data_IF_496039189218
#
_entry.id   IF_496039189218
#
_cell.length_a   1.000
_cell.length_b   1.000
_cell.length_c   1.000
_cell.angle_alpha   90.00
_cell.angle_beta   90.00
_cell.angle_gamma   90.00
#
_symmetry.space_group_name_H-M   'P 1'
#
loop_
_entity.id
_entity.type
_entity.pdbx_description
1 polymer ?
#
# COMPACT_ATOMS: atom_id res chain seq x y z
N UNK A 1 23.81 4.72 -13.88
CA UNK A 1 23.99 3.11 -13.47
C UNK A 1 23.89 2.05 -14.30
N UNK A 2 24.16 1.09 -14.62
CA UNK A 2 24.11 -0.14 -15.29
C UNK A 2 22.75 -1.23 -14.59
N UNK A 3 22.04 -1.08 -15.36
CA UNK A 3 21.13 -2.31 -15.00
C UNK A 3 21.87 -3.50 -14.04
N UNK A 4 22.93 -4.42 -14.44
CA UNK A 4 23.55 -5.29 -13.94
C UNK A 4 23.91 -4.74 -12.42
N UNK A 5 24.67 -3.05 -12.36
CA UNK A 5 24.92 -2.96 -11.20
C UNK A 5 23.71 -2.52 -9.97
N UNK A 6 22.78 -1.90 -10.52
CA UNK A 6 21.23 -1.92 -9.51
C UNK A 6 21.14 -3.44 -9.04
N UNK A 7 21.17 -4.16 -10.32
CA UNK A 7 20.35 -5.63 -9.52
C UNK A 7 21.24 -5.99 -8.94
N UNK A 8 22.45 -6.69 -9.05
CA UNK A 8 23.54 -6.55 -7.91
C UNK A 8 24.17 -5.95 -6.78
N UNK A 9 23.84 -4.40 -6.49
CA UNK A 9 23.34 -4.09 -4.93
C UNK A 9 21.82 -4.48 -4.66
N UNK A 10 21.15 -4.16 -5.53
CA UNK A 10 19.59 -4.80 -4.92
C UNK A 10 19.59 -6.12 -4.25
N UNK A 11 20.53 -7.00 -4.67
CA UNK A 11 20.65 -8.47 -4.62
C UNK A 11 21.28 -8.60 -2.83
N UNK A 12 22.05 -7.72 -3.20
CA UNK A 12 23.23 -7.81 -1.75
C UNK A 12 22.52 -6.86 -0.55
N UNK A 13 21.71 -5.85 -0.90
CA UNK A 13 21.68 -5.05 0.39
C UNK A 13 19.81 -5.06 0.83
N UNK A 14 19.33 -5.58 0.27
CA UNK A 14 17.91 -6.07 0.06
C UNK A 14 17.59 -7.44 0.93
N UNK A 15 16.81 -7.34 1.70
CA UNK A 15 16.27 -8.47 2.50
C UNK A 15 14.53 -8.82 1.88
N UNK A 16 14.77 -10.06 1.19
CA UNK A 16 13.50 -10.20 -0.14
C UNK A 16 12.38 -10.97 0.89
N UNK A 17 11.32 -9.94 0.78
CA UNK A 17 9.70 -10.64 1.59
C UNK A 17 9.14 -11.62 0.29
N UNK A 18 8.40 -12.59 0.91
CA UNK A 18 7.87 -13.65 0.05
C UNK A 18 8.56 -14.42 -0.55
N UNK A 19 9.91 -14.65 -0.56
CA UNK A 19 10.95 -15.08 -1.63
C UNK A 19 11.49 -15.83 -0.76
N UNK A 20 12.82 -17.08 -1.67
CA UNK A 20 13.80 -17.02 -0.66
C UNK A 20 15.00 -16.49 -0.85
N UNK A 21 15.56 -15.88 0.64
CA UNK A 21 16.78 -15.39 -0.04
C UNK A 21 18.19 -15.52 -0.81
N UNK A 22 18.03 -16.92 -0.92
CA UNK A 22 19.51 -17.62 -1.76
C UNK A 22 19.37 -17.20 -3.33
N UNK A 23 17.64 -17.44 -3.34
CA UNK A 23 17.78 -17.21 -4.69
C UNK A 23 16.20 -17.12 -4.81
N UNK A 24 16.03 -15.90 -4.95
CA UNK A 24 14.60 -15.09 -5.08
C UNK A 24 14.29 -14.67 -6.64
N UNK A 25 13.46 -15.23 -7.15
CA UNK A 25 12.68 -14.55 -8.67
C UNK A 25 12.57 -12.94 -8.85
N UNK A 26 13.02 -12.95 -9.29
CA UNK A 26 13.03 -11.31 -9.68
C UNK A 26 13.01 -10.77 -10.78
N UNK A 27 12.62 -9.53 -11.20
CA UNK A 27 12.18 -9.06 -12.43
C UNK A 27 12.75 -7.47 -12.18
N UNK A 28 13.46 -7.69 -13.53
CA UNK A 28 14.09 -5.94 -13.12
C UNK A 28 13.27 -4.89 -13.46
N UNK A 29 12.76 -3.68 -13.49
CA UNK A 29 12.26 -2.92 -13.79
C UNK A 29 12.62 -1.76 -14.16
N UNK A 30 12.20 -1.24 -15.28
CA UNK A 30 12.85 -0.28 -15.56
C UNK A 30 12.07 1.68 -15.41
N UNK A 31 10.56 1.25 -15.81
CA UNK A 31 9.96 1.93 -15.91
C UNK A 31 8.58 1.18 -15.84
N UNK A 32 7.38 2.00 -15.45
CA UNK A 32 5.57 1.25 -15.50
C UNK A 32 4.93 2.63 -16.03
N UNK A 33 4.05 1.84 -16.92
CA UNK A 33 3.09 3.04 -17.18
C UNK A 33 1.75 2.33 -17.44
N UNK A 34 0.24 3.23 -16.60
CA UNK A 34 -0.90 2.13 -17.11
C UNK A 34 -0.53 0.95 -16.40
N UNK A 35 -0.74 -0.05 -17.11
CA UNK A 35 -1.66 -1.37 -16.77
C UNK A 35 0.05 -2.29 -17.54
N UNK A 36 0.83 -1.53 -17.88
CA UNK A 36 2.07 -2.36 -18.07
C UNK A 36 3.42 -1.91 -17.20
N UNK A 37 4.58 -2.34 -17.72
CA UNK A 37 5.98 -2.64 -16.76
C UNK A 37 6.69 -2.89 -17.76
N UNK A 38 7.72 -2.40 -17.88
CA UNK A 38 9.44 -2.87 -18.94
C UNK A 38 10.60 -3.10 -17.90
N UNK A 39 11.20 -3.71 -18.52
CA UNK A 39 12.45 -4.54 -17.83
C UNK A 39 13.46 -3.46 -18.50
N UNK A 40 14.60 -3.61 -18.22
CA UNK A 40 15.87 -2.60 -19.01
C UNK A 40 16.31 -3.60 -20.26
N UNK A 41 16.08 -4.26 -20.95
CA UNK A 41 16.33 -4.51 -22.30
C UNK A 41 14.91 -4.81 -23.53
N UNK A 42 13.65 -3.93 -22.87
CA UNK A 42 12.83 -3.11 -23.23
C UNK A 42 11.70 -4.27 -23.22
N UNK A 43 11.74 -5.46 -22.54
CA UNK A 43 10.52 -6.64 -22.53
C UNK A 43 9.53 -5.76 -21.58
N UNK A 44 7.75 -5.82 -22.31
CA UNK A 44 6.93 -5.23 -22.22
C UNK A 44 6.39 -6.42 -21.23
N UNK A 45 6.20 -6.31 -19.87
CA UNK A 45 4.68 -7.23 -19.33
C UNK A 45 3.65 -6.15 -18.75
N UNK A 46 2.41 -7.12 -18.56
CA UNK A 46 1.28 -6.95 -18.37
C UNK A 46 1.30 -7.39 -16.21
N UNK A 47 0.84 -5.70 -15.59
CA UNK A 47 1.07 -6.09 -14.66
C UNK A 47 -0.37 -6.66 -13.84
N UNK A 48 -0.62 -8.09 -14.17
CA UNK A 48 -1.69 -8.22 -14.06
C UNK A 48 -2.56 -8.27 -12.69
N UNK A 49 -1.49 -8.23 -12.17
CA UNK A 49 -1.62 -8.77 -10.24
C UNK A 49 -1.89 -7.18 -9.46
N UNK A 50 -1.66 -5.84 -10.22
CA UNK A 50 -1.86 -4.69 -9.75
C UNK A 50 -0.84 -4.49 -8.86
N UNK A 51 0.55 -5.06 -9.26
CA UNK A 51 1.65 -4.43 -7.83
C UNK A 51 0.90 -4.69 -6.01
N UNK A 52 0.32 -6.42 -6.28
CA UNK A 52 -0.47 -6.98 -5.10
C UNK A 52 -1.42 -5.80 -4.76
N UNK A 53 -2.70 -5.53 -5.75
CA UNK A 53 -3.75 -4.86 -5.64
C UNK A 53 -3.63 -3.75 -5.14
N UNK A 54 -2.39 -2.68 -5.35
CA UNK A 54 -1.90 -1.75 -5.13
C UNK A 54 -2.03 -0.44 -5.79
N UNK A 55 -2.09 -0.67 -6.95
CA UNK A 55 -2.12 0.46 -8.12
C UNK A 55 -3.61 0.43 -9.33
N UNK A 56 -4.11 0.10 -8.70
CA UNK A 56 -5.89 0.12 -9.57
C UNK A 56 -6.26 1.03 -10.43
N UNK A 57 -6.06 2.30 -10.25
CA UNK A 57 -6.14 2.97 -11.59
C UNK A 57 -4.42 3.41 -12.27
N UNK A 58 -3.58 2.02 -12.44
CA UNK A 58 -2.47 2.24 -13.48
C UNK A 58 -1.39 2.73 -12.95
N UNK A 59 -0.19 2.20 -13.45
CA UNK A 59 1.28 2.85 -12.88
C UNK A 59 0.85 4.27 -13.36
N UNK A 60 1.44 5.06 -12.65
CA UNK A 60 2.35 6.77 -13.77
C UNK A 60 1.05 7.21 -13.17
N UNK A 61 -0.30 7.68 -12.95
CA UNK A 61 -1.46 8.59 -13.24
C UNK A 61 -1.24 9.82 -13.33
N UNK A 62 -0.85 10.39 -14.50
CA UNK A 62 -0.58 11.82 -14.54
C UNK A 62 -1.61 12.60 -13.49
N UNK A 63 -2.83 12.57 -13.36
CA UNK A 63 -4.05 13.12 -12.95
C UNK A 63 -3.44 12.97 -10.59
N UNK A 64 -3.07 12.13 -10.45
CA UNK A 64 -2.46 12.07 -9.05
C UNK A 64 -1.45 12.85 -8.82
N UNK A 65 -0.33 12.37 -10.11
CA UNK A 65 0.62 12.83 -9.60
C UNK A 65 0.55 14.56 -9.90
N UNK A 66 0.06 15.30 -10.08
CA UNK A 66 -0.45 16.25 -10.30
C UNK A 66 -1.47 17.10 -9.09
N UNK A 67 -2.19 15.89 -8.66
CA UNK A 67 -2.74 16.52 -7.27
C UNK A 67 -1.79 16.46 -6.13
N UNK A 68 -0.77 15.68 -6.48
CA UNK A 68 0.08 15.35 -5.09
C UNK A 68 1.27 16.35 -5.57
N UNK A 69 1.54 17.12 -6.40
CA UNK A 69 2.42 17.73 -6.54
C UNK A 69 1.75 19.56 -6.03
N UNK A 70 0.37 19.25 -6.30
CA UNK A 70 -0.01 20.74 -6.28
C UNK A 70 -0.53 21.24 -4.51
N UNK A 71 -0.59 19.45 -3.78
CA UNK A 71 -0.71 19.32 -2.48
C UNK A 71 0.16 20.21 -1.70
N UNK A 72 0.26 21.22 -1.03
CA UNK A 72 1.21 21.79 -0.18
C UNK A 72 0.93 20.89 0.95
N UNK A 73 2.36 20.47 1.83
CA UNK A 73 2.19 19.75 2.75
C UNK A 73 2.00 20.10 3.91
N UNK A 74 0.76 20.50 4.70
CA UNK A 74 1.28 21.52 5.77
C UNK A 74 1.83 19.80 6.81
N UNK A 75 2.01 20.49 8.07
CA UNK A 75 3.20 19.89 9.20
C UNK A 75 1.33 19.37 10.05
N UNK A 76 1.04 18.21 9.69
CA UNK A 76 0.10 17.48 10.60
C UNK A 76 0.25 16.80 11.46
N UNK A 77 0.28 16.75 12.72
CA UNK A 77 0.17 16.09 14.15
C UNK A 77 -1.43 15.52 14.33
N UNK A 78 -1.00 14.65 15.24
CA UNK A 78 -2.48 13.31 15.38
C UNK A 78 -3.76 14.26 15.77
N UNK A 79 -3.32 15.87 16.40
CA UNK A 79 -4.94 16.56 16.70
C UNK A 79 -4.54 18.17 15.80
N UNK A 80 -3.92 17.99 14.43
CA UNK A 80 -4.34 18.66 13.48
C UNK A 80 -5.09 18.63 12.55
N UNK A 81 -5.98 19.39 12.23
CA UNK A 81 -7.31 19.61 11.46
C UNK A 81 -6.48 20.42 9.67
N UNK A 82 -6.78 19.04 8.55
CA UNK A 82 -6.52 19.89 7.47
C UNK A 82 -7.47 19.65 6.47
N UNK A 83 -7.94 20.45 5.47
CA UNK A 83 -8.25 20.30 4.37
C UNK A 83 -8.28 19.12 3.63
N UNK A 84 -7.20 18.06 3.23
CA UNK A 84 -7.41 17.09 2.59
C UNK A 84 -8.07 15.87 3.12
N UNK A 85 -7.80 15.77 5.17
CA UNK A 85 -8.44 14.81 6.04
C UNK A 85 -9.58 14.99 6.08
N UNK A 86 -10.27 16.36 5.71
CA UNK A 86 -11.78 16.72 6.02
C UNK A 86 -12.39 16.07 4.22
N UNK A 87 -11.98 16.94 3.71
CA UNK A 87 -12.71 16.37 2.23
C UNK A 87 -12.62 14.85 1.76
N UNK A 88 -11.43 13.94 2.32
CA UNK A 88 -11.54 12.81 1.94
C UNK A 88 -12.17 11.39 3.38
N UNK A 89 -12.47 12.61 4.05
CA UNK A 89 -13.68 11.94 5.19
C UNK A 89 -14.90 11.97 4.92
N UNK A 90 -15.24 13.51 4.25
CA UNK A 90 -16.56 13.52 3.56
C UNK A 90 -16.83 12.93 2.45
N UNK A 91 -15.72 12.50 1.81
CA UNK A 91 -16.10 11.45 0.28
C UNK A 91 -16.23 9.82 0.45
N UNK A 92 -15.43 9.64 1.88
CA UNK A 92 -15.76 8.20 2.05
C UNK A 92 -17.16 7.54 2.94
N UNK A 93 -17.63 8.64 3.64
CA UNK A 93 -18.93 8.37 4.25
C UNK A 93 -20.25 8.73 2.94
N UNK A 94 -19.64 9.43 1.97
CA UNK A 94 -20.55 9.53 1.03
C UNK A 94 -20.74 7.96 0.43
N UNK A 95 -20.14 7.18 -0.51
CA UNK A 95 -19.86 5.73 -0.65
C UNK A 95 -19.84 5.00 0.03
N UNK A 96 -19.49 4.56 0.73
CA UNK A 96 -19.72 3.74 2.05
C UNK A 96 -21.35 3.75 2.48
N UNK A 97 -21.37 2.69 3.25
CA UNK A 97 -22.67 1.88 3.94
C UNK A 97 -22.84 3.07 4.69
N UNK A 98 -24.22 2.90 5.02
CA UNK A 98 -24.60 4.16 6.12
C UNK A 98 -24.25 3.99 7.55
N UNK A 99 -23.98 4.56 8.51
CA UNK A 99 -23.28 4.53 9.47
C UNK A 99 -21.41 4.31 9.42
N UNK A 100 -20.80 3.89 8.59
CA UNK A 100 -20.05 4.09 8.31
C UNK A 100 -19.12 5.33 8.05
N UNK A 101 -19.02 6.49 8.87
CA UNK A 101 -18.47 7.82 8.72
C UNK A 101 -17.64 8.10 9.36
N UNK A 102 -16.60 7.60 10.16
CA UNK A 102 -15.64 8.02 10.98
C UNK A 102 -14.49 6.95 10.56
N UNK A 103 -13.32 7.53 10.37
CA UNK A 103 -12.34 6.89 9.61
C UNK A 103 -10.99 7.29 10.36
N UNK A 104 -10.65 5.93 10.60
CA UNK A 104 -8.30 6.26 10.86
C UNK A 104 -8.06 5.78 10.18
N UNK A 105 -7.15 6.66 9.49
CA UNK A 105 -5.90 6.71 8.64
C UNK A 105 -5.06 6.08 9.30
N UNK A 106 -4.42 5.40 8.25
CA UNK A 106 -2.84 4.48 8.67
C UNK A 106 -2.43 4.76 7.81
N UNK A 107 -0.61 3.96 8.11
CA UNK A 107 0.34 3.66 7.10
C UNK A 107 0.16 2.75 6.02
N UNK A 108 -0.56 1.44 6.13
CA UNK A 108 -0.41 0.14 5.82
C UNK A 108 -2.00 -0.43 6.23
N UNK A 109 -2.30 -1.14 5.09
CA UNK A 109 -3.14 -2.30 5.65
C UNK A 109 -2.79 -3.46 7.06
N UNK A 110 -1.34 -3.54 7.29
CA UNK A 110 -1.06 -4.39 8.49
C UNK A 110 -1.52 -3.85 10.12
N UNK A 111 -1.30 -1.98 9.71
CA UNK A 111 -1.56 -0.78 11.10
C UNK A 111 -3.55 -1.14 10.78
N UNK A 112 -3.95 -0.90 9.76
CA UNK A 112 -5.26 -0.90 9.93
C UNK A 112 -5.74 -2.19 10.43
N UNK A 113 -5.22 -3.18 10.14
CA UNK A 113 -5.79 -4.85 10.51
C UNK A 113 -5.49 -4.24 12.75
N UNK A 114 -4.49 -3.94 12.78
CA UNK A 114 -3.49 -4.13 14.38
C UNK A 114 -4.69 -3.40 15.11
N UNK A 115 -4.94 -2.06 14.01
CA UNK A 115 -5.98 -0.92 15.19
C UNK A 115 -7.41 -1.70 14.98
N UNK A 116 -7.96 -2.23 14.30
CA UNK A 116 -9.18 -2.99 14.18
C UNK A 116 -9.16 -3.62 15.38
N UNK A 117 -8.28 -4.96 15.32
CA UNK A 117 -7.93 -5.73 16.34
C UNK A 117 -7.90 -5.35 17.84
N UNK A 118 -7.76 -4.45 18.07
CA UNK A 118 -7.19 -3.03 19.15
C UNK A 118 -8.38 -3.16 19.73
N UNK A 119 -9.36 -2.15 18.55
CA UNK A 119 -10.37 -1.55 19.09
C UNK A 119 -11.54 -2.70 18.80
N UNK A 120 -11.66 -3.92 18.56
CA UNK A 120 -12.50 -4.88 18.74
C UNK A 120 -12.18 -5.44 20.43
N UNK A 121 -10.81 -5.85 20.52
CA UNK A 121 -11.05 -6.52 21.81
C UNK A 121 -11.26 -5.51 23.09
N UNK A 122 -11.03 -4.26 22.69
CA UNK A 122 -11.19 -3.33 23.79
C UNK A 122 -12.98 -3.38 24.02
N UNK A 123 -13.06 -3.03 23.02
CA UNK A 123 -15.41 -2.97 22.89
C UNK A 123 -15.78 -4.39 23.61
N UNK A 124 -15.24 -5.45 22.98
CA UNK A 124 -15.80 -6.37 23.36
C UNK A 124 -15.49 -7.03 24.59
N UNK A 125 -14.50 -6.74 24.97
CA UNK A 125 -13.26 -7.71 26.01
C UNK A 125 -13.47 -9.20 26.05
N UNK A 126 -13.07 -9.25 24.39
CA UNK A 126 -12.78 -10.98 24.08
C UNK A 126 -11.33 -10.62 23.38
N UNK A 127 -10.48 -11.86 23.48
CA UNK A 127 -9.45 -11.68 22.96
C UNK A 127 -8.97 -12.61 21.90
N UNK A 128 -9.71 -13.69 21.32
CA UNK A 128 -9.60 -14.07 20.24
C UNK A 128 -10.70 -13.47 18.81
N UNK A 129 -9.41 -13.91 17.77
CA UNK A 129 -9.95 -13.26 16.62
C UNK A 129 -10.27 -14.61 15.60
N UNK A 130 -11.46 -14.61 14.70
CA UNK A 130 -11.72 -15.88 13.73
C UNK A 130 -11.19 -15.12 12.67
N UNK A 131 -10.53 -15.96 12.05
CA UNK A 131 -9.82 -15.59 10.44
C UNK A 131 -10.28 -16.98 9.42
N UNK A 132 -10.00 -17.02 8.41
CA UNK A 132 -10.27 -17.83 7.60
C UNK A 132 -8.88 -18.65 7.21
N UNK A 133 -9.03 -19.49 6.94
CA UNK A 133 -7.65 -20.31 6.51
C UNK A 133 -6.94 -19.58 5.43
N UNK A 134 -5.40 -19.29 5.33
CA UNK A 134 -5.36 -18.52 4.54
C UNK A 134 -5.23 -16.81 4.15
N UNK A 135 -5.87 -16.49 5.01
CA UNK A 135 -6.06 -14.81 4.98
C UNK A 135 -4.75 -14.60 5.64
N UNK A 136 -4.27 -13.13 4.20
CA UNK A 136 -3.39 -12.18 4.75
C UNK A 136 -3.70 -11.11 5.80
N UNK A 137 -3.23 -10.81 6.81
CA UNK A 137 -3.92 -9.80 7.29
C UNK A 137 -2.59 -8.92 7.77
N UNK A 138 -1.30 -9.07 7.60
CA UNK A 138 -0.34 -8.35 7.70
C UNK A 138 0.82 -9.35 8.36
N UNK A 139 1.95 -8.99 8.61
CA UNK A 139 3.38 -9.30 9.00
C UNK A 139 3.19 -8.42 10.92
N UNK A 140 2.53 -8.62 11.01
CA UNK A 140 2.29 -8.11 12.57
C UNK A 140 1.89 -9.15 13.44
N UNK A 141 2.13 -8.53 15.13
CA UNK A 141 2.17 -9.70 16.13
C UNK A 141 0.34 -9.68 16.37
N UNK A 142 -0.61 -9.38 15.97
CA UNK A 142 -1.91 -9.23 16.07
C UNK A 142 -2.86 -10.19 15.60
#
# INVERSE_FOLDING_TARGET
MHPDEIRALTMKHNFWTWSTQHRPSVIDVERAEGVYFWSPDGKRYLDFNSTVMCVNIGHGNQYVKDAMIAQELPFAGPHMVTKPRALIGQKLAEILPPGLDRFLYTLAGSDANENAIKIARDYTGKVKILTRYRSYHGSTMG
#
